data_IF_237366222765
#
_entry.id   IF_237366222765
#
_cell.length_a   1.000
_cell.length_b   1.000
_cell.length_c   1.000
_cell.angle_alpha   90.00
_cell.angle_beta   90.00
_cell.angle_gamma   90.00
#
_symmetry.space_group_name_H-M   'P 1'
#
loop_
_entity.id
_entity.type
_entity.pdbx_description
1 polymer ?
#
# COMPACT_ATOMS: atom_id res chain seq x y z
N UNK A 1 -17.96 -1.24 5.91
CA UNK A 1 -16.68 -2.14 6.78
C UNK A 1 -15.75 -1.94 5.07
N UNK A 2 -14.59 -1.53 6.11
CA UNK A 2 -13.49 -1.46 5.13
C UNK A 2 -13.10 -3.12 4.36
N UNK A 3 -12.98 -2.45 3.15
CA UNK A 3 -12.61 -3.66 2.28
C UNK A 3 -11.09 -3.48 1.63
N UNK A 4 -10.12 -4.61 1.28
CA UNK A 4 -9.18 -4.23 0.76
C UNK A 4 -9.06 -5.37 -0.67
N UNK A 5 -8.66 -4.57 -1.76
CA UNK A 5 -8.32 -5.47 -3.00
C UNK A 5 -7.24 -5.47 -3.82
N UNK A 6 -6.89 -6.68 -3.94
CA UNK A 6 -5.16 -6.58 -4.51
C UNK A 6 -5.56 -8.06 -5.68
N UNK A 7 -5.38 -6.94 -6.45
CA UNK A 7 -5.40 -8.09 -8.08
C UNK A 7 -4.04 -7.81 -9.13
N UNK A 8 -3.19 -8.93 -9.03
CA UNK A 8 -3.78 -10.37 -8.73
C UNK A 8 -3.17 -10.60 -7.60
N UNK A 9 -3.90 -11.52 -6.28
CA UNK A 9 -3.70 -11.55 -5.04
C UNK A 9 -2.57 -12.56 -5.05
N UNK A 10 -1.92 -12.83 -5.81
CA UNK A 10 -0.74 -14.09 -5.93
C UNK A 10 -0.21 -13.92 -7.36
N UNK A 11 1.50 -13.68 -7.00
CA UNK A 11 2.01 -13.40 -8.08
C UNK A 11 3.72 -12.98 -7.89
N UNK A 12 4.31 -12.72 -8.75
CA UNK A 12 5.65 -12.06 -8.64
C UNK A 12 5.53 -10.86 -7.61
N UNK A 13 7.10 -10.16 -7.16
CA UNK A 13 6.99 -9.32 -6.65
C UNK A 13 7.04 -8.56 -7.63
N UNK A 14 8.03 -8.63 -8.62
CA UNK A 14 7.94 -7.60 -9.93
C UNK A 14 6.75 -7.42 -10.50
N UNK A 15 5.74 -8.42 -10.38
CA UNK A 15 4.91 -8.29 -11.10
C UNK A 15 3.47 -7.12 -10.99
N UNK A 16 3.36 -5.95 -11.33
CA UNK A 16 2.22 -4.85 -11.12
C UNK A 16 0.95 -5.42 -10.75
N UNK A 17 0.48 -4.84 -9.32
CA UNK A 17 -1.02 -4.86 -8.89
C UNK A 17 -1.65 -4.40 -8.59
N UNK A 18 -2.53 -4.07 -8.98
CA UNK A 18 -4.03 -3.07 -8.46
C UNK A 18 -3.89 -3.32 -6.88
N UNK A 19 -4.01 -2.16 -5.61
CA UNK A 19 -4.40 -1.86 -4.62
C UNK A 19 -5.67 -0.98 -4.33
N UNK A 20 -6.56 -1.67 -3.77
CA UNK A 20 -7.30 -0.73 -3.74
C UNK A 20 -8.70 -0.81 -2.43
N UNK A 21 -8.65 0.60 -1.75
CA UNK A 21 -9.23 0.43 -0.30
C UNK A 21 -10.75 0.43 -0.88
N UNK A 22 -11.81 0.06 -0.16
CA UNK A 22 -13.48 0.61 -0.73
C UNK A 22 -14.11 0.57 0.70
N UNK A 23 -15.31 1.30 1.11
CA UNK A 23 -16.00 1.66 1.94
C UNK A 23 -15.25 1.65 3.45
N UNK A 24 -14.32 2.97 3.13
CA UNK A 24 -13.70 3.98 4.09
C UNK A 24 -15.21 5.20 3.89
N UNK A 25 -14.75 6.15 5.29
CA UNK A 25 -15.88 7.19 5.54
C UNK A 25 -15.04 8.34 4.52
N UNK A 26 -15.61 9.06 3.47
CA UNK A 26 -15.19 9.99 3.01
C UNK A 26 -14.31 10.89 3.94
N UNK A 27 -13.05 11.21 2.86
CA UNK A 27 -11.74 12.06 2.89
C UNK A 27 -10.97 11.65 4.53
N UNK A 28 -11.09 10.09 5.02
CA UNK A 28 -10.89 9.18 6.24
C UNK A 28 -9.13 9.01 5.87
N UNK A 29 -8.38 9.40 6.98
CA UNK A 29 -6.73 9.04 6.45
C UNK A 29 -6.89 7.74 6.84
N UNK A 30 -6.12 6.90 5.98
CA UNK A 30 -5.70 5.30 6.58
C UNK A 30 -4.12 5.06 6.13
N UNK A 31 -3.56 4.47 6.73
CA UNK A 31 -2.52 3.54 6.43
C UNK A 31 -1.80 2.25 6.27
N UNK A 32 -1.31 2.24 5.10
CA UNK A 32 -1.06 1.09 4.67
C UNK A 32 -0.16 0.26 4.83
N UNK A 33 0.44 -0.55 5.24
CA UNK A 33 1.41 -1.28 5.79
C UNK A 33 1.83 -2.29 5.08
N UNK A 34 3.08 -2.74 3.89
CA UNK A 34 3.07 -3.98 3.24
C UNK A 34 4.52 -4.67 4.13
N UNK A 35 4.23 -5.83 4.62
CA UNK A 35 5.56 -6.57 4.61
C UNK A 35 5.77 -7.91 4.12
N UNK A 36 6.90 -8.09 4.28
CA UNK A 36 7.62 -8.90 3.52
C UNK A 36 9.14 -9.53 4.21
N UNK A 37 8.87 -11.15 5.02
CA UNK A 37 10.25 -12.07 5.12
C UNK A 37 10.98 -12.36 4.10
N UNK A 38 12.39 -11.83 4.04
CA UNK A 38 13.14 -12.05 3.15
C UNK A 38 13.98 -13.61 3.35
N UNK A 39 14.91 -14.02 2.62
CA UNK A 39 15.41 -15.53 2.57
C UNK A 39 16.36 -15.25 3.75
N UNK A 40 16.72 -14.06 4.00
CA UNK A 40 17.76 -13.98 5.47
C UNK A 40 16.76 -13.89 6.52
N UNK A 41 15.91 -14.56 6.44
CA UNK A 41 14.82 -14.00 7.62
C UNK A 41 14.57 -13.09 8.12
N UNK A 42 14.99 -11.65 7.39
CA UNK A 42 14.93 -10.46 7.95
C UNK A 42 13.29 -9.74 7.39
N UNK A 43 12.34 -9.30 8.45
CA UNK A 43 11.44 -8.77 7.80
C UNK A 43 11.76 -6.95 7.10
N UNK A 44 11.31 -6.81 5.63
CA UNK A 44 10.98 -5.83 5.15
C UNK A 44 10.25 -5.29 5.23
N UNK A 45 10.08 -3.70 5.53
CA UNK A 45 8.39 -3.47 5.67
C UNK A 45 8.38 -1.93 5.00
N UNK A 46 7.53 -1.11 4.44
CA UNK A 46 6.86 0.08 3.79
C UNK A 46 5.45 0.36 4.54
N UNK A 47 5.25 1.85 4.56
CA UNK A 47 3.90 1.89 5.39
C UNK A 47 3.60 3.30 4.54
N UNK A 48 2.55 3.77 4.26
CA UNK A 48 2.10 5.14 2.81
C UNK A 48 0.27 5.34 3.73
N UNK A 49 0.67 6.66 4.14
CA UNK A 49 -0.95 7.31 4.56
C UNK A 49 -1.41 7.87 3.52
N UNK A 50 -2.88 7.51 2.72
CA UNK A 50 -3.26 8.20 1.89
C UNK A 50 -4.68 8.58 3.18
N UNK A 51 -5.68 9.50 1.78
CA UNK A 51 -7.15 10.13 2.18
C UNK A 51 -7.99 9.64 1.36
N UNK A 52 -8.92 8.89 1.70
CA UNK A 52 -9.82 8.22 1.18
C UNK A 52 -10.95 9.48 0.26
N UNK A 53 -10.95 9.36 -0.79
CA UNK A 53 -11.77 10.12 -1.95
C UNK A 53 -13.36 10.24 -1.22
N UNK A 54 -14.10 11.09 -2.48
CA UNK A 54 -15.83 11.12 -1.53
C UNK A 54 -16.22 10.38 -1.50
N UNK A 55 -16.09 9.08 -2.38
CA UNK A 55 -16.79 7.80 -2.36
C UNK A 55 -15.80 6.90 -1.31
N UNK A 56 -15.00 6.87 -0.39
CA UNK A 56 -14.99 6.01 0.34
C UNK A 56 -13.71 5.78 -0.44
N UNK A 57 -12.89 5.67 -1.08
CA UNK A 57 -12.57 4.73 -2.09
C UNK A 57 -10.26 5.25 -2.15
N UNK A 58 -9.49 4.56 -1.83
CA UNK A 58 -8.21 4.72 -2.25
C UNK A 58 -7.71 3.95 -3.48
N UNK A 59 -7.40 3.92 -4.42
CA UNK A 59 -6.60 3.71 -5.82
C UNK A 59 -5.14 3.87 -5.79
N UNK A 60 -3.99 3.21 -5.60
CA UNK A 60 -2.94 3.27 -5.11
C UNK A 60 -2.39 3.66 -7.05
N UNK A 61 -3.49 3.35 -7.87
CA UNK A 61 -2.67 3.41 -8.88
C UNK A 61 -2.90 5.54 -9.50
N UNK A 62 -4.06 5.44 -8.72
CA UNK A 62 -4.32 7.06 -8.87
C UNK A 62 -4.50 8.10 -7.82
N UNK A 63 -4.20 7.66 -6.79
CA UNK A 63 -4.12 7.91 -5.52
C UNK A 63 -2.42 8.83 -4.63
N UNK A 64 -1.89 9.48 -4.66
CA UNK A 64 -0.60 9.24 -4.13
C UNK A 64 -0.41 9.39 -2.47
N UNK A 65 0.12 9.02 -1.77
CA UNK A 65 -0.08 8.97 -0.27
C UNK A 65 0.04 10.37 -0.17
N UNK A 66 -0.15 10.82 1.22
CA UNK A 66 -0.08 12.35 1.95
C UNK A 66 1.24 12.33 3.09
N UNK A 67 1.54 10.88 2.96
CA UNK A 67 2.89 10.78 4.02
C UNK A 67 2.96 8.97 3.89
N UNK A 68 4.69 8.83 4.45
CA UNK A 68 5.08 7.84 4.39
C UNK A 68 6.48 7.45 4.08
N UNK A 69 6.88 5.82 3.37
CA UNK A 69 7.72 5.08 2.62
C UNK A 69 8.23 6.32 1.53
N UNK A 70 7.18 6.57 0.32
CA UNK A 70 7.17 6.89 -0.80
C UNK A 70 6.24 8.46 -1.01
N UNK A 71 6.66 8.40 -2.05
CA UNK A 71 5.77 10.05 -2.42
C UNK A 71 4.75 9.57 -3.97
N UNK A 72 4.46 10.50 -4.37
CA UNK A 72 4.34 10.43 -5.72
C UNK A 72 3.06 9.19 -5.96
N UNK A 73 2.03 9.05 -7.12
CA UNK A 73 1.28 8.10 -7.55
C UNK A 73 2.21 6.82 -7.85
N UNK A 74 1.81 5.81 -7.22
CA UNK A 74 2.68 4.18 -7.68
C UNK A 74 1.61 3.12 -7.13
N UNK A 75 1.49 2.59 -8.08
CA UNK A 75 0.66 0.88 -7.59
C UNK A 75 1.44 0.35 -6.77
N UNK A 76 2.90 0.00 -7.14
CA UNK A 76 4.01 -0.58 -6.55
C UNK A 76 4.90 -0.12 -5.53
N UNK A 77 4.09 0.94 -5.12
CA UNK A 77 4.86 2.24 -3.61
C UNK A 77 5.25 1.33 -3.12
N UNK A 78 4.37 1.04 -2.56
CA UNK A 78 4.41 -0.07 -0.84
C UNK A 78 5.09 -1.04 -1.04
N UNK A 79 5.76 -1.86 -2.34
CA UNK A 79 6.64 -3.32 -2.42
C UNK A 79 8.20 -2.92 -2.54
N UNK A 80 8.37 -1.92 -3.56
CA UNK A 80 9.71 -0.90 -3.88
C UNK A 80 10.10 -0.72 -2.62
N UNK A 81 9.88 0.36 -1.75
CA UNK A 81 9.70 1.09 -0.69
C UNK A 81 9.97 0.76 0.36
N UNK A 82 10.17 -1.19 0.08
CA UNK A 82 10.24 -1.25 1.83
C UNK A 82 11.66 -1.89 1.87
N UNK A 83 12.21 -1.15 3.51
CA UNK A 83 13.61 -1.14 3.82
C UNK A 83 13.45 -2.48 5.19
N UNK A 84 15.04 -3.05 4.95
CA UNK A 84 15.05 -4.13 6.51
C UNK A 84 14.74 -3.22 7.48
N UNK A 85 13.32 -3.98 8.48
CA UNK A 85 13.26 -3.40 9.95
C UNK A 85 14.75 -3.43 10.77
N UNK A 86 15.48 -2.82 11.35
CA UNK A 86 16.57 -2.71 12.02
C UNK A 86 16.15 -3.58 13.21
N UNK A 87 16.82 -5.15 13.41
CA UNK A 87 16.65 -5.63 14.48
C UNK A 87 17.28 -4.82 15.92
#
# INVERSE_FOLDING_TARGET
MAHLHITPADGLLDEPRQIVLEGLAAGARVTLTSQTVRGNGLLWRSSATFIANAQGRVDLTQDAPVAGDYAGVSAMGLLWSQRPEQG
#
